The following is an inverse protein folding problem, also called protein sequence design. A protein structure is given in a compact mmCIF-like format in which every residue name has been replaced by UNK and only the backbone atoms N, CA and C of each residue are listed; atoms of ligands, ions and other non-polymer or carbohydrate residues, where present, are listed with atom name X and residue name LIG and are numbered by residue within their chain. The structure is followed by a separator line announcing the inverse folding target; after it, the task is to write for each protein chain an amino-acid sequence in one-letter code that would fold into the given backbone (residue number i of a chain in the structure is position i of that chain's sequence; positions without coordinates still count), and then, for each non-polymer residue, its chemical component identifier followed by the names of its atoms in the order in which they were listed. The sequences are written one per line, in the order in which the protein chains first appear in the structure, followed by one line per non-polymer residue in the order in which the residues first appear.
data_IF_021320921469
#
_entry.id   IF_021320921469
#
_cell.length_a   1.000
_cell.length_b   1.000
_cell.length_c   1.000
_cell.angle_alpha   90.00
_cell.angle_beta   90.00
_cell.angle_gamma   90.00
#
_symmetry.space_group_name_H-M   'P 1'
#
loop_
_entity.id
_entity.type
_entity.pdbx_description
1 polymer ?
#
# COMPACT_ATOMS: atom_id res chain seq x y z
N UNK A 1 1.84 29.95 -4.51
CA UNK A 1 1.52 29.08 -5.15
C UNK A 1 3.18 28.02 -4.66
N UNK A 2 2.72 27.06 -3.62
CA UNK A 2 3.77 25.94 -3.27
C UNK A 2 4.01 24.77 -4.69
N UNK A 3 5.22 24.90 -5.57
CA UNK A 3 5.38 24.67 -6.71
C UNK A 3 5.70 22.96 -6.63
N UNK A 4 5.02 21.86 -7.06
CA UNK A 4 5.46 20.66 -6.97
C UNK A 4 6.23 20.40 -8.70
N UNK A 5 7.74 19.78 -8.29
CA UNK A 5 7.94 18.70 -9.10
C UNK A 5 7.32 17.48 -9.86
N UNK A 6 7.12 17.00 -10.94
CA UNK A 6 6.25 16.06 -11.11
C UNK A 6 7.37 15.30 -12.74
N UNK A 7 7.68 14.02 -12.80
CA UNK A 7 8.29 13.07 -13.60
C UNK A 7 7.30 11.80 -14.02
N UNK A 8 7.69 11.32 -15.35
CA UNK A 8 6.85 10.24 -15.45
C UNK A 8 8.42 9.28 -16.19
N UNK A 9 8.44 8.29 -15.66
CA UNK A 9 8.99 7.45 -15.74
C UNK A 9 8.57 6.56 -17.10
N UNK A 10 9.85 6.10 -17.96
CA UNK A 10 9.16 5.14 -19.44
C UNK A 10 8.38 4.05 -18.90
N UNK A 11 7.76 3.74 -17.90
CA UNK A 11 7.29 2.21 -17.22
C UNK A 11 5.82 3.06 -17.48
N UNK A 12 5.90 4.35 -17.06
CA UNK A 12 4.03 4.90 -16.69
C UNK A 12 4.12 5.59 -15.28
N UNK A 13 5.30 5.18 -14.48
CA UNK A 13 5.34 5.21 -13.28
C UNK A 13 5.55 7.05 -12.85
N UNK A 14 4.61 7.80 -12.47
CA UNK A 14 4.27 9.52 -12.03
C UNK A 14 4.92 9.65 -10.86
N UNK A 15 6.31 10.55 -10.65
CA UNK A 15 6.62 11.09 -9.42
C UNK A 15 6.28 11.96 -9.34
N UNK A 16 5.86 12.72 -8.06
CA UNK A 16 5.44 14.18 -7.31
C UNK A 16 6.26 14.18 -6.37
N UNK A 17 6.66 15.48 -6.26
CA UNK A 17 7.90 16.00 -5.32
C UNK A 17 7.48 17.48 -4.79
N UNK A 18 8.15 17.06 -3.86
CA UNK A 18 7.36 18.51 -3.04
C UNK A 18 9.12 18.94 -2.08
N UNK A 19 9.79 20.00 -2.66
CA UNK A 19 10.90 20.22 -1.50
C UNK A 19 10.33 21.15 -0.02
N UNK A 20 10.92 20.75 0.67
CA UNK A 20 10.82 21.36 2.22
C UNK A 20 12.08 21.07 2.90
N UNK A 21 12.31 21.95 4.04
CA UNK A 21 13.74 22.32 5.04
C UNK A 21 13.19 21.10 6.03
N UNK A 22 12.65 20.39 6.11
CA UNK A 22 12.33 19.19 7.15
C UNK A 22 13.10 18.31 6.96
N UNK A 23 14.00 17.58 7.83
CA UNK A 23 15.27 16.55 7.91
C UNK A 23 14.46 15.33 7.84
N UNK A 24 12.76 15.09 8.08
CA UNK A 24 12.46 14.04 8.04
C UNK A 24 11.88 14.38 6.61
N UNK A 25 11.74 13.01 5.96
CA UNK A 25 11.29 12.69 4.71
C UNK A 25 10.39 12.00 4.57
N UNK A 26 8.89 12.42 3.87
CA UNK A 26 7.76 11.73 3.67
C UNK A 26 7.80 10.89 2.48
N UNK A 27 8.00 9.71 1.96
CA UNK A 27 7.51 9.38 0.66
C UNK A 27 6.80 7.75 0.83
N UNK A 28 6.15 7.28 -0.50
CA UNK A 28 5.46 6.71 -0.73
C UNK A 28 4.86 6.22 -1.89
N UNK A 29 3.71 4.97 -2.05
CA UNK A 29 3.25 4.77 -3.33
C UNK A 29 1.73 4.94 -3.13
N UNK A 30 1.34 5.73 -3.87
CA UNK A 30 -0.13 5.27 -3.72
C UNK A 30 -0.79 5.16 -4.86
N UNK A 31 -1.22 3.89 -4.61
CA UNK A 31 -2.06 2.92 -6.43
C UNK A 31 -3.27 3.18 -5.97
N UNK A 32 -3.91 3.15 -7.41
CA UNK A 32 -5.28 3.97 -7.79
C UNK A 32 -5.93 3.10 -7.78
N UNK A 33 -5.43 2.16 -6.89
CA UNK A 33 -6.79 0.84 -6.80
C UNK A 33 -7.16 0.77 -4.90
N UNK A 34 -8.47 -0.08 -4.76
CA UNK A 34 -9.11 0.28 -3.58
C UNK A 34 -10.04 -0.56 -3.63
N UNK A 35 -11.31 -1.13 -2.56
CA UNK A 35 -12.04 -1.90 -2.85
C UNK A 35 -13.04 -2.10 -4.08
N UNK A 36 -13.01 -0.36 -4.19
CA UNK A 36 -14.25 -0.25 -5.71
C UNK A 36 -13.56 -0.77 -6.95
N UNK A 37 -12.40 -1.94 -6.59
CA UNK A 37 -11.40 -1.90 -7.88
C UNK A 37 -11.62 -3.43 -7.77
N UNK A 38 -12.07 -4.05 -6.47
CA UNK A 38 -12.52 -5.60 -6.36
C UNK A 38 -13.90 -6.54 -7.20
N UNK A 39 -12.75 -7.39 -7.78
CA UNK A 39 -14.34 -8.05 -8.37
C UNK A 39 -14.67 -9.02 -7.52
N UNK A 40 -16.57 -9.16 -7.88
CA UNK A 40 -17.53 -10.06 -7.51
C UNK A 40 -16.98 -11.41 -6.92
N UNK A 41 -16.47 -11.20 -5.64
CA UNK A 41 -15.56 -12.70 -5.15
C UNK A 41 -14.53 -12.09 -4.54
N UNK A 42 -14.26 -10.54 -4.63
CA UNK A 42 -12.85 -10.12 -4.42
C UNK A 42 -12.90 -9.34 -3.00
N UNK A 43 -14.42 -9.02 -2.31
CA UNK A 43 -14.21 -8.33 -0.94
C UNK A 43 -13.60 -8.49 0.33
N UNK A 44 -13.09 -7.26 0.53
CA UNK A 44 -11.83 -7.25 0.91
C UNK A 44 -10.06 -7.62 0.70
N UNK A 45 -10.44 -7.92 -0.14
CA UNK A 45 -8.86 -8.10 -1.20
C UNK A 45 -7.94 -7.05 -1.08
N UNK A 46 -8.63 -5.49 -1.50
CA UNK A 46 -7.12 -4.52 -1.61
C UNK A 46 -7.01 -4.48 -0.08
N UNK A 47 -7.38 -4.34 1.31
CA UNK A 47 -7.25 -4.42 2.55
C UNK A 47 -6.12 -5.52 2.73
N UNK A 48 -6.93 -6.66 2.61
CA UNK A 48 -5.87 -8.33 2.80
C UNK A 48 -4.37 -7.81 1.38
N UNK A 49 -4.41 -7.60 0.33
CA UNK A 49 -3.35 -7.38 0.05
C UNK A 49 -2.38 -6.28 0.54
N UNK A 50 -3.10 -5.21 1.01
CA UNK A 50 -2.48 -4.53 2.23
C UNK A 50 -1.23 -4.91 2.92
N UNK A 51 -2.15 -5.83 4.28
CA UNK A 51 -1.42 -6.43 4.78
C UNK A 51 -0.30 -7.22 4.58
N UNK A 52 -0.86 -8.33 3.63
CA UNK A 52 0.28 -9.49 3.11
C UNK A 52 0.86 -8.90 2.43
N UNK A 53 1.25 -7.52 1.55
CA UNK A 53 2.40 -7.12 1.13
C UNK A 53 3.66 -6.51 2.43
N UNK A 54 3.46 -6.92 3.40
CA UNK A 54 4.72 -6.39 4.69
C UNK A 54 5.01 -7.81 4.92
N UNK A 55 4.42 -9.40 4.63
CA UNK A 55 4.90 -10.79 5.09
C UNK A 55 6.20 -11.40 3.76
N UNK A 56 6.37 -10.77 2.72
CA UNK A 56 7.74 -11.19 2.20
C UNK A 56 7.73 -10.80 0.73
N UNK A 57 8.50 -10.39 0.84
CA UNK A 57 9.27 -9.91 -1.58
C UNK A 57 10.13 -10.94 -1.80
N UNK A 58 10.23 -11.10 -2.95
CA UNK A 58 11.31 -11.77 -3.79
C UNK A 58 13.16 -11.73 -2.82
N UNK A 59 13.26 -10.75 -2.11
CA UNK A 59 14.50 -10.30 -1.57
C UNK A 59 14.26 -10.49 -0.12
N UNK A 60 13.39 -10.26 0.24
CA UNK A 60 12.94 -10.16 1.95
C UNK A 60 11.87 -10.97 2.94
N UNK A 61 12.11 -11.31 3.45
CA UNK A 61 11.18 -12.00 4.38
C UNK A 61 10.51 -10.83 5.71
N UNK A 62 9.50 -11.04 5.85
CA UNK A 62 8.90 -10.44 6.75
C UNK A 62 10.07 -9.41 7.76
N UNK A 63 10.41 -9.80 8.49
CA UNK A 63 11.50 -9.21 9.65
C UNK A 63 12.26 -8.23 9.09
N UNK A 64 12.99 -8.87 8.12
CA UNK A 64 13.63 -7.03 7.07
C UNK A 64 12.92 -6.44 6.81
N UNK A 65 11.49 -6.70 6.23
CA UNK A 65 11.15 -5.56 5.76
C UNK A 65 10.40 -5.06 6.94
N UNK A 66 10.05 -5.22 8.02
CA UNK A 66 9.39 -4.48 9.30
C UNK A 66 10.54 -3.81 9.93
N UNK A 67 11.71 -4.46 9.76
CA UNK A 67 13.33 -3.77 10.72
C UNK A 67 13.48 -2.84 9.85
N UNK A 68 13.74 -2.91 8.48
CA UNK A 68 14.47 -2.20 7.34
C UNK A 68 14.50 -0.75 7.20
N UNK A 69 13.65 -0.11 8.02
CA UNK A 69 13.43 1.19 8.75
C UNK A 69 13.78 1.49 9.59
N UNK A 70 13.04 0.50 10.98
CA UNK A 70 12.72 0.76 11.97
C UNK A 70 14.21 0.98 12.91
N UNK A 71 15.23 -0.01 12.38
CA UNK A 71 16.79 0.26 12.51
C UNK A 71 17.42 1.45 12.22
N UNK A 72 16.90 2.57 11.50
CA UNK A 72 16.84 3.74 11.40
C UNK A 72 15.99 5.10 11.80
N UNK A 73 15.42 4.36 12.68
CA UNK A 73 14.18 5.38 12.99
C UNK A 73 13.50 5.94 12.40
N UNK A 74 13.35 5.08 11.37
CA UNK A 74 12.18 5.31 10.62
C UNK A 74 10.84 4.67 10.65
N UNK A 75 9.55 5.45 10.23
CA UNK A 75 8.13 4.53 10.08
C UNK A 75 7.98 4.17 8.45
N UNK A 76 7.55 2.69 8.65
CA UNK A 76 6.79 1.97 7.69
C UNK A 76 5.23 1.78 7.72
N UNK A 77 4.05 2.01 7.13
CA UNK A 77 3.23 2.10 7.13
C UNK A 77 2.10 1.74 5.69
N UNK A 78 0.87 1.93 5.88
CA UNK A 78 0.11 1.39 4.90
C UNK A 78 -1.50 1.96 4.95
N UNK A 79 -2.38 2.04 4.11
CA UNK A 79 -3.65 2.23 4.42
C UNK A 79 -4.29 1.66 3.12
N UNK A 80 -5.26 1.64 3.12
CA UNK A 80 -6.54 1.46 2.22
C UNK A 80 -7.98 1.68 2.23
N UNK A 81 -8.06 2.64 1.31
CA UNK A 81 -9.30 3.27 0.81
C UNK A 81 -9.91 2.37 0.04
N UNK A 82 -11.43 3.15 -0.48
CA UNK A 82 -12.64 2.68 -1.45
C UNK A 82 -11.81 2.57 -2.73
N UNK A 83 -10.85 3.96 -2.89
CA UNK A 83 -10.33 3.92 -4.50
C UNK A 83 -8.97 4.11 -4.42
N UNK A 84 -8.32 3.92 -2.93
CA UNK A 84 -6.55 3.72 -3.46
C UNK A 84 -6.10 3.21 -2.45
N UNK A 85 -4.66 2.76 -2.48
CA UNK A 85 -4.18 1.85 -1.57
C UNK A 85 -2.58 2.87 -1.22
N UNK A 86 -2.75 2.86 0.09
CA UNK A 86 -0.92 4.10 0.19
C UNK A 86 -0.26 3.03 0.79
N UNK A 87 0.86 3.53 0.54
CA UNK A 87 2.42 2.41 1.03
C UNK A 87 3.35 3.92 1.22
N UNK A 88 3.35 4.04 2.46
CA UNK A 88 4.28 5.02 3.24
C UNK A 88 5.87 5.31 3.99
N UNK A 89 6.57 5.65 3.98
CA UNK A 89 7.41 5.95 4.97
C UNK A 89 7.53 6.91 5.38
N UNK A 90 8.01 7.20 6.38
CA UNK A 90 8.42 8.65 7.44
C UNK A 90 9.75 8.18 7.89
N UNK A 91 11.38 9.09 7.61
CA UNK A 91 12.62 8.33 7.46
C UNK A 91 13.62 9.90 7.38
N UNK A 92 14.48 9.55 7.90
CA UNK A 92 15.77 10.80 7.63
C UNK A 92 16.66 10.77 6.70
N UNK A 93 16.40 12.06 6.04
CA UNK A 93 17.08 12.26 4.39
C UNK A 93 18.08 11.19 4.16
N UNK A 94 18.95 11.28 4.87
CA UNK A 94 20.25 9.66 4.89
C UNK A 94 19.70 8.98 4.51
N UNK A 95 18.70 8.20 4.97
CA UNK A 95 18.80 6.93 4.81
C UNK A 95 17.44 6.70 3.51
N UNK A 96 16.88 7.65 2.64
CA UNK A 96 15.91 7.96 1.64
C UNK A 96 16.03 6.60 0.20
N UNK A 97 17.25 6.64 0.24
CA UNK A 97 17.54 5.35 -0.39
C UNK A 97 17.17 3.92 -0.46
N UNK A 98 17.32 4.10 1.33
CA UNK A 98 16.94 2.46 1.32
C UNK A 98 15.50 2.62 1.13
N UNK A 99 14.62 3.96 1.91
CA UNK A 99 13.33 3.66 2.12
C UNK A 99 12.19 3.72 0.47
N UNK A 100 13.10 4.30 -0.44
CA UNK A 100 12.43 4.01 -1.89
C UNK A 100 12.68 2.79 -2.45
N UNK A 101 14.08 2.14 -1.97
CA UNK A 101 14.33 0.78 -2.42
C UNK A 101 13.55 -0.10 -1.74
N UNK A 102 12.72 -0.18 -0.29
CA UNK A 102 12.26 -1.25 0.44
C UNK A 102 11.33 -1.20 -0.27
N UNK A 103 10.40 0.58 -0.59
CA UNK A 103 8.80 0.75 -0.46
C UNK A 103 8.73 0.26 -1.89
N UNK A 104 9.85 0.52 -3.18
CA UNK A 104 9.38 -0.57 -4.32
C UNK A 104 9.57 -1.98 -4.14
N UNK A 105 10.32 -2.44 -3.50
CA UNK A 105 9.99 -3.98 -3.49
C UNK A 105 9.06 -4.48 -2.82
N UNK A 106 8.70 -3.90 -1.41
CA UNK A 106 7.01 -4.51 -0.94
C UNK A 106 5.97 -4.53 -2.06
N UNK A 107 5.81 -3.09 -2.70
CA UNK A 107 4.54 -2.86 -3.54
C UNK A 107 4.52 -3.91 -4.63
N UNK A 108 5.82 -3.80 -5.31
CA UNK A 108 5.81 -4.43 -6.78
C UNK A 108 6.44 -5.99 -6.65
N UNK A 109 6.81 -6.09 -5.78
CA UNK A 109 7.67 -7.46 -5.74
C UNK A 109 7.18 -8.57 -4.10
N UNK A 110 5.98 -8.43 -3.83
CA UNK A 110 5.61 -9.54 -2.98
C UNK A 110 4.92 -10.64 -3.34
N UNK A 111 5.30 -11.80 -2.63
CA UNK A 111 4.84 -12.92 -3.19
C UNK A 111 4.02 -13.76 -2.42
N UNK A 112 3.30 -12.68 -1.19
CA UNK A 112 2.29 -13.09 -0.75
C UNK A 112 1.85 -15.16 -0.32
N UNK A 113 3.22 -15.24 0.90
CA UNK A 113 3.41 -16.53 1.08
C UNK A 113 2.44 -16.99 1.74
N UNK A 114 1.76 -18.26 1.26
CA UNK A 114 0.46 -18.70 1.64
C UNK A 114 0.59 -18.99 3.75
N UNK A 115 1.92 -19.41 3.92
CA UNK A 115 1.45 -19.87 5.46
C UNK A 115 1.82 -18.36 5.83
N UNK A 116 1.99 -17.80 5.36
CA UNK A 116 1.45 -15.96 6.00
C UNK A 116 0.16 -15.57 5.51
N UNK A 117 -0.30 -15.96 5.09
CA UNK A 117 -1.72 -16.04 4.62
C UNK A 117 -2.95 -16.66 5.42
N UNK A 118 -2.57 -18.03 6.55
CA UNK A 118 -2.98 -18.55 6.69
C UNK A 118 -2.88 -18.07 8.29
N UNK A 119 -2.14 -16.98 8.74
CA UNK A 119 -1.91 -16.14 9.61
C UNK A 119 -2.78 -14.77 9.76
N UNK A 120 -2.51 -14.79 8.53
CA UNK A 120 -2.71 -12.80 8.73
C UNK A 120 -4.26 -12.80 8.36
N UNK A 121 -5.03 -13.72 8.34
CA UNK A 121 -6.17 -13.52 7.90
C UNK A 121 -7.22 -13.74 9.34
N UNK A 122 -6.73 -14.57 10.19
CA UNK A 122 -7.28 -14.39 11.55
C UNK A 122 -7.42 -13.26 12.15
N UNK A 123 -5.96 -12.68 11.69
CA UNK A 123 -5.26 -11.03 12.50
C UNK A 123 -6.67 -10.18 12.03
N UNK A 124 -6.83 -10.01 10.30
CA UNK A 124 -8.16 -9.36 10.03
C UNK A 124 -9.25 -9.58 10.44
N UNK A 125 -9.57 -10.97 10.69
CA UNK A 125 -11.10 -11.30 11.00
C UNK A 125 -11.27 -10.64 12.83
N UNK A 126 -10.14 -10.55 13.47
CA UNK A 126 -10.13 -10.11 14.83
C UNK A 126 -10.33 -8.44 14.33
N UNK A 127 -9.98 -8.01 13.86
CA UNK A 127 -9.74 -6.35 13.35
C UNK A 127 -11.46 -6.23 12.90
N UNK A 128 -12.12 -7.10 11.85
CA UNK A 128 -13.25 -6.93 11.28
C UNK A 128 -14.31 -6.83 12.58
N UNK A 129 -13.91 -8.15 13.53
CA UNK A 129 -15.13 -8.01 14.93
C UNK A 129 -14.82 -6.58 15.73
N UNK A 130 -13.45 -6.37 15.63
CA UNK A 130 -13.14 -5.00 16.42
C UNK A 130 -13.71 -3.93 15.80
N UNK A 131 -13.84 -4.17 14.35
CA UNK A 131 -14.30 -2.95 14.09
C UNK A 131 -15.99 -2.55 13.63
N UNK A 132 -16.72 -3.92 13.54
CA UNK A 132 -18.02 -4.17 13.96
C UNK A 132 -18.27 -3.49 15.37
N UNK A 133 -17.74 -3.77 16.58
CA UNK A 133 -17.67 -3.25 17.62
C UNK A 133 -18.04 -2.01 18.22
N UNK A 134 -17.19 -1.10 17.07
CA UNK A 134 -17.14 0.37 17.08
C UNK A 134 -18.41 1.32 16.25
N UNK A 135 -20.03 1.41 17.10
CA UNK A 135 -20.72 1.94 16.27
C UNK A 135 -20.21 3.34 15.61
N UNK A 136 -19.46 4.36 16.17
CA UNK A 136 -18.70 5.52 15.53
C UNK A 136 -18.09 5.10 13.92
N UNK A 137 -17.63 3.83 14.05
CA UNK A 137 -16.48 3.67 12.72
C UNK A 137 -17.56 2.70 11.72
N UNK A 138 -18.49 2.08 12.53
CA UNK A 138 -19.32 1.31 11.32
C UNK A 138 -20.18 2.09 10.41
N UNK A 139 -20.85 3.06 11.40
CA UNK A 139 -21.58 4.35 10.53
C UNK A 139 -21.63 4.74 9.41
N UNK A 140 -20.17 5.03 9.27
CA UNK A 140 -19.57 5.94 8.25
C UNK A 140 -19.94 4.22 6.95
N UNK A 141 -19.20 3.54 6.93
CA UNK A 141 -19.35 2.02 5.98
C UNK A 141 -20.92 1.68 5.85
N UNK A 142 -21.85 1.67 6.85
CA UNK A 142 -23.50 1.42 7.00
C UNK A 142 -24.17 2.60 5.77
N UNK A 143 -23.60 3.73 6.32
CA UNK A 143 -23.96 4.28 5.36
C UNK A 143 -23.96 4.72 4.05
N UNK A 144 -22.29 4.61 3.44
CA UNK A 144 -22.13 4.25 2.06
C UNK A 144 -22.18 2.82 1.82
N UNK A 145 -22.51 1.71 2.27
CA UNK A 145 -23.52 0.66 1.59
C UNK A 145 -24.48 0.94 1.25
N UNK A 146 -25.43 1.61 1.66
CA UNK A 146 -26.70 2.07 1.62
C UNK A 146 -27.04 3.27 0.27
N UNK A 147 -25.73 4.22 0.46
CA UNK A 147 -25.62 5.14 -0.59
C UNK A 147 -25.38 4.95 -1.82
N UNK A 148 -24.66 3.86 -2.09
CA UNK A 148 -23.74 3.03 -2.89
C UNK A 148 -24.47 1.48 -3.22
N UNK A 149 -25.73 1.22 -3.06
CA UNK A 149 -26.34 -0.16 -3.00
C UNK A 149 -25.80 -0.32 -4.61
N UNK A 150 -25.03 -1.61 -4.69
CA UNK A 150 -25.48 -2.20 -5.90
C UNK A 150 -24.28 -1.80 -6.67
N UNK A 151 -23.70 -0.93 -6.42
CA UNK A 151 -22.12 -0.37 -6.87
C UNK A 151 -21.13 -0.56 -5.65
N UNK A 152 -19.73 -0.61 -6.97
CA UNK A 152 -18.67 -1.49 -6.04
C UNK A 152 -17.68 -0.41 -5.24
N UNK A 153 -18.35 1.20 -4.86
CA UNK A 153 -18.52 1.16 -3.88
C UNK A 153 -19.36 1.04 -2.19
N UNK A 154 -20.21 -0.17 -2.36
CA UNK A 154 -21.39 -0.30 -1.56
C UNK A 154 -20.90 -1.56 -0.55
N UNK A 155 -19.75 -1.22 -0.23
CA UNK A 155 -19.35 -2.72 0.31
C UNK A 155 -17.50 -2.08 1.00
N UNK A 156 -18.17 -2.71 2.41
CA UNK A 156 -16.56 -2.62 3.21
C UNK A 156 -15.18 -2.73 2.83
N UNK A 157 -14.76 -2.23 3.65
CA UNK A 157 -12.94 -2.35 3.29
C UNK A 157 -12.35 -3.69 3.47
N UNK A 158 -12.93 -3.84 5.01
CA UNK A 158 -12.04 -4.90 5.52
C UNK A 158 -12.94 -6.22 4.56
N UNK A 159 -13.97 -6.48 4.13
CA UNK A 159 -14.51 -7.43 3.39
C UNK A 159 -15.46 -8.42 5.09
N UNK A 160 -15.31 -9.41 4.17
CA UNK A 160 -16.36 -10.39 5.52
C UNK A 160 -15.39 -11.98 5.35
N UNK A 161 -15.20 -11.90 7.04
CA UNK A 161 -14.07 -13.03 8.02
C UNK A 161 -14.09 -14.47 6.90
N UNK A 162 -15.53 -14.97 6.41
CA UNK A 162 -15.61 -16.16 5.18
C UNK A 162 -15.12 -16.01 3.92
N UNK A 163 -15.07 -14.87 3.80
CA UNK A 163 -14.27 -14.70 2.39
C UNK A 163 -12.79 -14.74 2.49
N UNK A 164 -12.46 -14.24 3.45
CA UNK A 164 -11.14 -13.81 3.76
C UNK A 164 -10.56 -15.15 4.01
N UNK A 165 -11.09 -15.82 4.64
CA UNK A 165 -10.76 -17.39 5.22
C UNK A 165 -10.63 -18.23 3.70
N UNK A 166 -11.09 -18.30 2.67
CA UNK A 166 -10.70 -18.64 1.01
C UNK A 166 -9.86 -18.12 0.35
N UNK A 167 -8.80 -17.02 0.90
CA UNK A 167 -7.82 -16.23 -0.20
C UNK A 167 -6.76 -16.93 0.11
N UNK A 168 -6.31 -17.19 -1.24
CA UNK A 168 -4.95 -18.14 -1.74
C UNK A 168 -3.69 -16.87 -2.21
N UNK A 169 -2.49 -17.22 -2.09
CA UNK A 169 -1.17 -16.75 -2.86
C UNK A 169 -1.91 -16.35 -4.04
N UNK A 170 -2.70 -17.42 -4.79
CA UNK A 170 -2.97 -16.64 -6.19
C UNK A 170 -3.74 -15.70 -6.30
N UNK A 171 -5.26 -15.51 -5.43
CA UNK A 171 -6.13 -14.61 -5.15
C UNK A 171 -5.36 -13.35 -5.87
N UNK A 172 -4.41 -13.14 -4.50
CA UNK A 172 -3.38 -11.83 -4.10
C UNK A 172 -3.00 -11.56 -5.65
N UNK A 173 -2.31 -12.47 -6.04
CA UNK A 173 -1.45 -12.16 -7.09
C UNK A 173 -1.96 -11.85 -8.45
N UNK A 174 -3.38 -12.37 -8.58
CA UNK A 174 -4.04 -11.64 -9.30
C UNK A 174 -5.16 -10.96 -9.62
N UNK A 175 -5.16 -10.43 -8.62
CA UNK A 175 -5.53 -8.66 -7.88
C UNK A 175 -4.54 -7.59 -8.00
N UNK A 176 -3.41 -8.16 -7.56
CA UNK A 176 -2.28 -7.29 -7.43
C UNK A 176 -1.43 -7.29 -9.06
N UNK A 177 -1.47 -8.04 -9.57
CA UNK A 177 -1.09 -8.20 -11.03
C UNK A 177 -2.00 -7.20 -11.76
N UNK A 178 -3.00 -7.18 -11.76
CA UNK A 178 -3.94 -5.89 -11.94
C UNK A 178 -4.14 -5.05 -11.60
N UNK A 179 -3.67 -4.69 -10.48
CA UNK A 179 -4.01 -3.25 -9.85
C UNK A 179 -2.88 -2.76 -9.79
N UNK A 180 -1.24 -3.20 -9.00
CA UNK A 180 -0.35 -2.63 -8.47
C UNK A 180 1.12 -2.86 -9.68
N UNK A 181 0.44 -1.90 -10.63
CA UNK A 181 0.95 -1.24 -11.59
C UNK A 181 1.86 -0.14 -11.58
N UNK A 182 2.83 0.37 -12.45
CA UNK A 182 3.65 1.19 -12.53
C UNK A 182 2.83 2.47 -12.98
N UNK A 183 1.97 1.93 -14.33
CA UNK A 183 1.18 3.22 -14.52
C UNK A 183 0.04 3.73 -13.99
N UNK A 184 -0.64 2.60 -13.18
CA UNK A 184 -1.50 3.06 -12.21
C UNK A 184 -0.62 3.50 -10.62
N UNK A 185 -0.05 3.94 -10.53
CA UNK A 185 0.86 4.27 -9.42
C UNK A 185 1.33 5.70 -9.54
N UNK A 186 1.44 6.47 -8.16
CA UNK A 186 2.29 7.49 -8.15
C UNK A 186 3.22 7.17 -6.99
N UNK A 187 4.66 7.70 -7.14
CA UNK A 187 5.29 7.74 -6.21
C UNK A 187 5.31 9.42 -5.87
N UNK A 188 5.01 9.53 -4.48
CA UNK A 188 5.24 10.50 -3.69
C UNK A 188 6.42 10.95 -3.07
N UNK A 189 6.78 12.51 -2.91
CA UNK A 189 8.02 12.81 -1.86
C UNK A 189 8.07 13.70 -1.36
N UNK A 190 7.87 14.14 -0.05
CA UNK A 190 8.15 15.47 0.62
C UNK A 190 9.00 15.84 1.62
N UNK A 191 10.49 16.68 1.40
CA UNK A 191 11.26 16.69 2.27
C UNK A 191 12.43 17.21 1.51
N UNK A 192 13.72 17.34 2.26
CA UNK A 192 14.99 18.15 1.85
C UNK A 192 15.36 17.40 0.84
N UNK A 193 15.28 16.95 -0.30
CA UNK A 193 15.64 16.20 -0.99
C UNK A 193 15.81 16.84 -2.72
N UNK A 194 16.75 16.74 -3.00
CA UNK A 194 16.75 17.21 -4.55
C UNK A 194 16.12 16.55 -5.52
N UNK A 195 15.34 17.17 -6.65
CA UNK A 195 14.29 16.08 -7.53
C UNK A 195 15.29 15.27 -8.40
N UNK A 196 16.06 15.89 -8.98
CA UNK A 196 17.35 15.13 -9.73
C UNK A 196 17.63 13.99 -9.07
N UNK A 197 17.56 14.02 -7.87
CA UNK A 197 18.43 12.60 -6.82
C UNK A 197 16.59 11.81 -6.79
N UNK A 198 16.02 12.29 -6.67
CA UNK A 198 14.69 11.32 -6.13
C UNK A 198 14.64 10.41 -7.53
N UNK A 199 14.24 11.04 -8.87
CA UNK A 199 14.50 10.37 -9.47
C UNK A 199 15.50 9.04 -9.98
N UNK A 200 16.38 9.49 -9.89
CA UNK A 200 17.33 8.83 -10.10
C UNK A 200 17.59 7.34 -9.09
N UNK A 201 16.96 7.89 -7.59
CA UNK A 201 16.78 6.90 -6.53
C UNK A 201 15.34 5.92 -7.44
N UNK A 202 14.73 6.38 -7.63
CA UNK A 202 13.53 5.89 -8.20
C UNK A 202 13.64 4.76 -9.29
N UNK A 203 13.87 5.32 -10.36
CA UNK A 203 14.69 4.38 -11.89
C UNK A 203 15.66 4.06 -10.87
N UNK A 204 16.31 3.77 -10.52
CA UNK A 204 17.89 2.62 -9.91
C UNK A 204 16.99 1.18 -9.01
N UNK A 205 15.84 1.76 -8.34
CA UNK A 205 14.98 0.59 -7.48
C UNK A 205 14.12 -0.14 -8.56
N UNK A 206 13.94 0.02 -9.86
CA UNK A 206 12.96 -0.59 -10.40
C UNK A 206 14.37 -1.40 -11.71
N UNK A 207 15.16 -1.25 -11.46
CA UNK A 207 16.55 -2.03 -12.60
C UNK A 207 16.67 -3.06 -11.56
N UNK A 208 16.31 -3.10 -10.13
CA UNK A 208 16.83 -4.58 -9.27
C UNK A 208 16.21 -5.73 -9.38
#
# INVERSE_FOLDING_TARGET
MSSYNTYTLQNGLRIIHKLSVAQVVYCGYQIAAGTRDELTGEEGMAHFCEHMTFKGTRSRNALQIINGLEQLGGDLNAFTNKEDTTFYAAIQKEHIAKAVSLLTDIVFNSTYPQHEIDKEVEVICDEIESYNDSPAELIYDEFENMLFEGHPLGHNILGQADQLRTYTTEDALRFTKRCYRPDNAVFFIYGDVEFKKVIKLVEGAWKK
#
